data_IF_064894205968
#
_entry.id   IF_064894205968
#
_cell.length_a   1.000
_cell.length_b   1.000
_cell.length_c   1.000
_cell.angle_alpha   90.00
_cell.angle_beta   90.00
_cell.angle_gamma   90.00
#
_symmetry.space_group_name_H-M   'P 1'
#
loop_
_entity.id
_entity.type
_entity.pdbx_description
1 polymer ?
#
# COMPACT_ATOMS: atom_id res chain seq x y z
N UNK A 1 -11.46 22.13 7.04
CA UNK A 1 -12.13 21.20 6.08
C UNK A 1 -13.27 20.54 6.81
N UNK A 2 -12.67 19.75 8.15
CA UNK A 2 -13.60 19.13 8.96
C UNK A 2 -15.32 19.52 8.97
N UNK A 3 -15.01 20.60 9.06
CA UNK A 3 -16.32 21.49 9.74
C UNK A 3 -17.78 21.05 8.86
N UNK A 4 -17.54 21.33 7.43
CA UNK A 4 -18.49 20.61 6.85
C UNK A 4 -19.69 19.80 6.69
N UNK A 5 -18.75 18.72 6.93
CA UNK A 5 -18.84 16.95 7.25
C UNK A 5 -19.77 16.99 8.35
N UNK A 6 -18.65 17.61 10.13
CA UNK A 6 -19.04 17.42 11.18
C UNK A 6 -20.49 18.32 11.46
N UNK A 7 -20.73 18.89 10.85
CA UNK A 7 -21.76 20.21 11.25
C UNK A 7 -23.35 19.50 10.54
N UNK A 8 -23.00 18.45 9.13
CA UNK A 8 -24.37 17.98 8.91
C UNK A 8 -24.48 16.47 9.71
N UNK A 9 -24.27 16.43 10.81
CA UNK A 9 -24.36 15.26 11.54
C UNK A 9 -24.19 13.79 11.03
N UNK A 10 -24.34 13.84 10.21
CA UNK A 10 -24.00 12.01 9.15
C UNK A 10 -22.57 11.38 8.98
N UNK A 11 -21.84 12.30 8.84
CA UNK A 11 -20.27 12.20 8.28
C UNK A 11 -20.02 11.06 8.40
N UNK A 12 -19.66 10.05 7.55
CA UNK A 12 -18.71 8.44 7.65
C UNK A 12 -17.55 8.51 8.64
N UNK A 13 -17.55 7.40 9.59
CA UNK A 13 -16.14 7.47 10.30
C UNK A 13 -15.40 6.44 9.13
N UNK A 14 -14.11 7.81 9.00
CA UNK A 14 -12.83 6.71 7.71
C UNK A 14 -12.10 6.50 8.75
N UNK A 15 -11.40 5.31 8.32
CA UNK A 15 -10.55 3.94 8.88
C UNK A 15 -9.09 5.04 8.35
N UNK A 16 -7.93 4.07 9.20
CA UNK A 16 -6.65 4.24 8.93
C UNK A 16 -6.21 5.46 8.34
N UNK A 17 -6.29 6.26 9.12
CA UNK A 17 -5.97 7.89 9.19
C UNK A 17 -6.74 8.47 7.58
N UNK A 18 -7.43 7.79 7.07
CA UNK A 18 -8.51 9.01 6.17
C UNK A 18 -9.26 10.08 7.04
N UNK A 19 -9.91 10.66 5.77
CA UNK A 19 -10.75 11.92 6.17
C UNK A 19 -12.12 12.13 5.98
N UNK A 20 -13.19 12.40 6.09
CA UNK A 20 -14.31 13.04 5.04
C UNK A 20 -14.21 13.63 3.90
N UNK A 21 -14.64 13.03 2.41
CA UNK A 21 -14.41 13.92 1.70
C UNK A 21 -15.48 14.94 1.35
N UNK A 22 -14.85 16.58 1.19
CA UNK A 22 -15.57 17.91 1.51
C UNK A 22 -16.65 18.11 0.87
N UNK A 23 -16.99 17.39 -0.08
CA UNK A 23 -18.03 17.62 -1.32
C UNK A 23 -18.94 16.34 -1.26
N UNK A 24 -18.85 15.19 -0.19
CA UNK A 24 -19.62 14.51 0.17
C UNK A 24 -18.91 13.43 1.08
N UNK A 25 -20.08 13.62 2.50
CA UNK A 25 -19.55 13.13 3.74
C UNK A 25 -19.78 11.42 3.64
N UNK A 26 -20.40 10.46 2.95
CA UNK A 26 -20.93 9.38 2.78
C UNK A 26 -19.47 8.45 2.22
N UNK A 27 -18.69 9.43 1.99
CA UNK A 27 -17.22 8.73 1.46
C UNK A 27 -15.66 9.22 2.44
N UNK A 28 -14.66 8.90 2.73
CA UNK A 28 -13.28 9.18 2.61
C UNK A 28 -12.22 9.18 1.45
N UNK A 29 -11.58 10.07 1.95
CA UNK A 29 -10.28 10.25 1.27
C UNK A 29 -9.35 9.81 1.91
N UNK A 30 -8.99 8.12 1.43
CA UNK A 30 -7.96 7.17 1.67
C UNK A 30 -6.66 7.38 1.94
N UNK A 31 -5.48 7.25 2.31
CA UNK A 31 -4.41 6.91 2.30
C UNK A 31 -4.21 5.98 1.30
N UNK A 32 -2.97 6.70 0.73
CA UNK A 32 -2.22 5.49 -0.32
C UNK A 32 -2.08 3.64 0.15
N UNK A 33 -2.66 3.04 -0.28
CA UNK A 33 -3.05 1.38 -0.22
C UNK A 33 -4.03 1.25 0.25
N UNK A 34 -4.94 2.16 0.84
CA UNK A 34 -6.66 2.58 1.28
C UNK A 34 -7.33 2.53 0.41
N UNK A 35 -8.53 2.38 0.44
CA UNK A 35 -10.12 2.24 -0.40
C UNK A 35 -11.20 2.08 0.06
N UNK A 36 -12.16 2.06 -0.41
CA UNK A 36 -13.19 2.01 -0.41
C UNK A 36 -14.03 3.25 -0.13
N UNK A 37 -15.92 3.11 0.63
CA UNK A 37 -16.32 4.54 1.41
C UNK A 37 -15.27 4.94 2.29
N UNK A 38 -14.81 3.98 3.72
CA UNK A 38 -14.35 4.22 4.86
C UNK A 38 -13.03 3.71 4.62
N UNK A 39 -12.54 3.88 3.83
CA UNK A 39 -10.68 3.12 3.94
C UNK A 39 -10.51 2.12 4.55
N UNK A 40 -11.67 1.31 4.79
CA UNK A 40 -11.09 -0.48 5.26
C UNK A 40 -10.37 -1.18 4.52
N UNK A 41 -10.56 -0.78 3.07
CA UNK A 41 -10.73 -1.92 1.87
C UNK A 41 -9.44 -1.78 1.25
N UNK A 42 -8.94 -2.43 0.23
CA UNK A 42 -7.66 -2.46 -0.48
C UNK A 42 -8.04 -1.85 -1.94
N UNK A 43 -7.48 -1.16 -2.43
CA UNK A 43 -8.08 -0.43 -3.55
C UNK A 43 -8.44 -1.07 -4.46
N UNK A 44 -9.13 -0.95 -5.10
CA UNK A 44 -9.75 -2.23 -6.19
C UNK A 44 -8.94 -1.31 -7.12
N UNK A 45 -7.67 -1.15 -7.72
CA UNK A 45 -7.12 -0.57 -9.09
C UNK A 45 -7.17 -1.47 -10.39
N UNK A 46 -7.40 -2.80 -9.99
CA UNK A 46 -7.48 -3.85 -11.25
C UNK A 46 -6.21 -4.24 -11.10
N UNK A 47 -5.25 -4.33 -10.10
CA UNK A 47 -4.09 -5.26 -10.00
C UNK A 47 -3.94 -4.90 -8.32
N UNK A 48 -3.34 -5.86 -7.82
CA UNK A 48 -2.59 -6.80 -6.57
C UNK A 48 -3.07 -7.64 -5.89
N UNK A 49 -3.18 -7.68 -4.38
CA UNK A 49 -4.05 -8.82 -4.09
C UNK A 49 -3.83 -9.13 -2.72
N UNK A 50 -4.50 -9.70 -1.81
CA UNK A 50 -4.54 -10.00 -0.69
C UNK A 50 -3.58 -11.27 -0.19
N UNK A 51 -2.94 -11.33 0.67
CA UNK A 51 -1.82 -12.05 0.61
C UNK A 51 -1.85 -12.71 2.71
N UNK A 52 -2.66 -13.93 2.81
CA UNK A 52 -2.32 -14.31 4.29
C UNK A 52 -0.86 -15.13 4.28
N UNK A 53 0.19 -14.52 5.27
CA UNK A 53 1.36 -14.93 5.29
C UNK A 53 0.79 -16.29 6.02
N UNK A 54 2.05 -17.34 5.37
CA UNK A 54 2.55 -18.77 6.63
C UNK A 54 3.63 -18.92 6.80
N UNK A 55 3.92 -19.97 8.06
CA UNK A 55 5.14 -20.09 8.27
C UNK A 55 6.06 -20.48 7.16
N UNK A 56 5.56 -21.07 5.63
CA UNK A 56 6.50 -21.46 4.94
C UNK A 56 6.07 -20.29 3.82
N UNK A 57 7.47 -19.94 3.00
CA UNK A 57 7.63 -19.40 2.07
C UNK A 57 6.67 -19.46 0.44
N UNK A 58 5.96 -18.24 0.79
CA UNK A 58 5.14 -18.05 -0.81
C UNK A 58 5.92 -16.91 -1.51
N UNK A 59 5.76 -17.30 -3.02
CA UNK A 59 6.61 -16.76 -4.11
C UNK A 59 5.32 -15.67 -4.73
N UNK A 60 5.72 -14.62 -4.62
CA UNK A 60 4.58 -13.58 -5.45
C UNK A 60 4.83 -12.88 -6.36
N UNK A 61 4.77 -13.49 -7.89
CA UNK A 61 4.99 -12.65 -9.11
C UNK A 61 4.15 -11.29 -8.88
N UNK A 62 5.05 -10.29 -8.94
CA UNK A 62 4.69 -9.27 -9.08
C UNK A 62 4.88 -8.71 -10.29
N UNK A 63 3.79 -7.92 -11.36
CA UNK A 63 3.59 -7.86 -12.34
C UNK A 63 2.83 -6.30 -12.68
N UNK A 64 3.54 -5.10 -12.69
CA UNK A 64 3.40 -3.71 -12.98
C UNK A 64 3.75 -3.40 -13.99
N UNK A 65 2.72 -3.26 -15.17
CA UNK A 65 3.15 -2.05 -16.15
C UNK A 65 2.18 -0.87 -16.30
N UNK A 66 2.59 0.32 -16.68
CA UNK A 66 2.08 1.51 -16.50
C UNK A 66 1.48 1.17 -18.27
N UNK A 67 -0.05 0.93 -17.87
CA UNK A 67 -1.10 0.87 -19.30
C UNK A 67 -1.31 1.72 -19.91
N UNK A 68 -1.49 3.05 -18.98
CA UNK A 68 -2.86 4.22 -19.27
C UNK A 68 -1.67 5.52 -18.78
N UNK A 69 -2.22 6.86 -19.48
CA UNK A 69 -1.13 7.79 -19.22
C UNK A 69 -1.63 8.57 -18.15
N UNK A 70 -2.79 8.51 -17.80
CA UNK A 70 -3.67 9.29 -17.28
C UNK A 70 -3.70 9.09 -15.19
N UNK A 71 -2.50 8.50 -14.50
CA UNK A 71 -2.90 8.94 -13.91
C UNK A 71 -1.84 10.08 -13.17
N UNK A 72 -2.72 10.93 -12.06
CA UNK A 72 -2.50 11.90 -11.83
C UNK A 72 -0.63 12.16 -11.29
N UNK A 73 -0.33 11.25 -10.56
CA UNK A 73 1.04 11.14 -10.42
C UNK A 73 1.88 10.18 -11.38
N UNK A 74 1.58 9.75 -12.51
CA UNK A 74 1.85 9.46 -13.58
C UNK A 74 2.91 8.11 -13.41
N UNK A 75 1.90 6.80 -11.91
CA UNK A 75 2.11 5.42 -11.51
C UNK A 75 1.46 4.90 -12.02
N UNK A 76 1.08 3.92 -12.32
CA UNK A 76 0.17 2.45 -11.92
C UNK A 76 0.34 2.46 -10.53
N UNK A 77 -0.41 2.26 -9.86
CA UNK A 77 -0.35 1.62 -8.28
C UNK A 77 -0.87 0.20 -7.99
N UNK A 78 -0.57 -0.91 -8.04
CA UNK A 78 -0.97 -2.33 -7.15
C UNK A 78 -0.69 -2.32 -5.68
N UNK A 79 -1.77 -2.52 -5.23
CA UNK A 79 -1.35 -2.95 -3.82
C UNK A 79 -1.51 -4.44 -3.66
N UNK A 80 -0.48 -4.36 -2.29
CA UNK A 80 -0.65 -6.01 -2.02
C UNK A 80 -0.83 -5.83 -0.47
N UNK A 81 -1.59 -6.16 0.43
CA UNK A 81 -1.98 -6.77 1.29
C UNK A 81 -1.46 -7.86 2.15
N UNK A 82 -0.38 -7.79 2.62
CA UNK A 82 0.08 -9.33 3.49
C UNK A 82 -0.44 -9.24 5.08
N UNK A 83 -1.20 -10.15 5.39
CA UNK A 83 -1.46 -10.35 6.65
C UNK A 83 -1.08 -11.45 7.62
N UNK A 84 -1.06 -11.65 8.55
CA UNK A 84 -0.36 -12.27 9.13
C UNK A 84 -1.37 -12.47 10.93
N UNK A 85 -1.48 -13.51 11.54
CA UNK A 85 -2.11 -13.71 12.99
C UNK A 85 -1.53 -12.74 13.90
N UNK A 86 -1.72 -12.30 15.12
CA UNK A 86 -1.55 -11.39 16.25
C UNK A 86 -0.38 -12.42 16.65
N UNK A 87 0.96 -11.32 17.25
CA UNK A 87 2.40 -11.92 17.55
C UNK A 87 3.01 -12.96 16.06
N UNK A 88 2.63 -12.57 15.40
CA UNK A 88 3.50 -13.12 14.23
C UNK A 88 4.22 -11.66 13.83
N UNK A 89 5.93 -12.20 13.06
CA UNK A 89 6.49 -11.44 12.11
C UNK A 89 6.15 -11.54 10.68
N UNK A 90 6.30 -10.71 9.83
CA UNK A 90 5.73 -11.25 8.39
C UNK A 90 7.78 -10.94 7.78
N UNK A 91 8.26 -11.65 6.90
CA UNK A 91 9.25 -11.49 6.29
C UNK A 91 8.97 -11.66 5.03
N UNK A 92 9.60 -10.45 4.38
CA UNK A 92 9.39 -10.39 2.47
C UNK A 92 10.97 -10.65 2.13
N UNK A 93 11.19 -11.31 1.32
CA UNK A 93 12.70 -11.00 0.18
C UNK A 93 12.08 -11.14 -0.58
N UNK A 94 12.94 -10.24 -1.49
CA UNK A 94 13.16 -9.66 -2.98
C UNK A 94 13.72 -10.10 -3.95
N UNK A 95 13.30 -11.39 -4.66
CA UNK A 95 14.22 -12.25 -5.35
C UNK A 95 13.99 -11.48 -6.89
N UNK A 96 15.14 -10.55 -6.76
CA UNK A 96 15.28 -9.10 -7.85
C UNK A 96 15.98 -9.79 -9.14
N UNK A 97 15.34 -10.79 -10.44
CA UNK A 97 16.11 -10.23 -11.29
C UNK A 97 15.22 -8.78 -12.24
N UNK A 98 16.61 -7.96 -11.93
CA UNK A 98 15.88 -6.93 -12.73
C UNK A 98 14.55 -6.19 -12.86
N UNK A 99 13.96 -5.13 -12.25
CA UNK A 99 12.88 -4.29 -12.88
C UNK A 99 12.70 -4.19 -13.99
N UNK A 100 13.63 -4.50 -15.70
CA UNK A 100 13.65 -4.58 -16.75
C UNK A 100 14.68 -2.76 -16.77
N UNK A 101 14.90 -2.24 -16.02
CA UNK A 101 15.01 -0.78 -15.95
C UNK A 101 17.02 -0.58 -15.70
N UNK A 102 17.28 -0.32 -16.53
CA UNK A 102 18.48 0.26 -16.73
C UNK A 102 19.19 1.25 -15.60
N UNK A 103 17.61 1.93 -15.19
CA UNK A 103 18.28 3.20 -13.98
C UNK A 103 18.08 2.96 -12.71
N UNK A 104 19.43 3.65 -12.10
CA UNK A 104 19.66 3.88 -10.77
C UNK A 104 18.74 4.77 -9.67
N UNK A 105 17.62 5.39 -10.54
CA UNK A 105 16.44 5.49 -9.68
C UNK A 105 15.00 5.23 -9.88
N UNK A 106 14.30 5.62 -8.48
CA UNK A 106 13.00 5.13 -8.57
C UNK A 106 12.15 6.43 -9.68
N UNK A 107 12.61 6.36 -10.07
CA UNK A 107 11.86 7.50 -10.96
C UNK A 107 10.60 6.96 -11.92
N UNK A 108 11.00 6.02 -12.68
CA UNK A 108 10.51 5.10 -13.46
C UNK A 108 9.47 3.87 -12.86
N UNK A 109 10.07 3.03 -12.02
CA UNK A 109 9.09 2.41 -11.42
C UNK A 109 9.37 2.00 -9.52
N UNK A 110 8.89 1.44 -9.06
CA UNK A 110 9.23 1.31 -7.59
C UNK A 110 8.31 0.25 -6.62
N UNK A 111 8.86 -0.03 -5.34
CA UNK A 111 8.20 -0.81 -4.59
C UNK A 111 8.16 -0.08 -3.01
N UNK A 112 6.89 0.46 -2.91
CA UNK A 112 7.10 1.21 -1.59
C UNK A 112 6.21 0.05 -0.56
N UNK A 113 6.69 -0.26 0.51
CA UNK A 113 7.24 -1.18 1.90
C UNK A 113 6.28 -0.48 3.05
N UNK A 114 5.15 -0.44 3.24
CA UNK A 114 4.55 0.03 4.07
C UNK A 114 4.23 -0.66 5.64
N UNK A 115 5.17 -0.28 6.67
CA UNK A 115 4.90 -1.45 8.32
C UNK A 115 4.19 -0.61 9.55
N UNK A 116 4.38 0.35 8.94
CA UNK A 116 4.13 2.03 10.46
C UNK A 116 2.60 1.42 10.12
N UNK A 117 2.48 1.47 12.14
CA UNK A 117 1.31 1.60 12.57
C UNK A 117 0.65 2.37 11.98
N UNK A 118 1.01 3.89 11.60
CA UNK A 118 0.32 4.82 11.34
C UNK A 118 0.18 5.07 9.52
N UNK A 119 -0.89 4.62 8.88
CA UNK A 119 -0.71 4.24 8.00
C UNK A 119 -0.48 5.58 6.73
N UNK A 120 -0.67 6.87 6.87
CA UNK A 120 -1.05 7.60 6.50
C UNK A 120 0.86 7.80 6.07
N UNK A 121 1.40 7.95 6.41
CA UNK A 121 3.25 7.68 6.10
C UNK A 121 3.72 6.60 5.30
N UNK A 122 4.57 7.32 5.09
CA UNK A 122 5.42 6.51 3.73
C UNK A 122 5.94 5.65 4.10
N UNK A 123 6.23 4.31 3.21
CA UNK A 123 7.07 3.48 3.80
C UNK A 123 8.19 3.57 3.38
N UNK A 124 9.16 2.31 3.63
CA UNK A 124 9.92 2.38 3.08
C UNK A 124 10.34 2.06 1.15
N UNK A 125 11.29 3.17 0.37
CA UNK A 125 11.17 2.55 -1.40
C UNK A 125 12.25 2.45 -1.68
N UNK A 126 12.11 1.11 -2.42
CA UNK A 126 13.40 0.42 -3.10
C UNK A 126 12.96 0.45 -4.68
N UNK A 127 13.98 0.28 -5.27
CA UNK A 127 14.13 0.15 -7.04
C UNK A 127 14.79 -1.05 -6.79
N UNK A 128 15.84 -1.92 -6.25
CA UNK A 128 16.35 -3.55 -5.74
C UNK A 128 17.16 -3.44 -4.06
N UNK A 129 17.97 -4.58 -4.16
CA UNK A 129 18.26 -4.73 -2.90
C UNK A 129 17.94 -4.66 -1.62
N UNK A 130 17.48 -5.55 -0.82
CA UNK A 130 17.59 -5.34 0.88
C UNK A 130 17.40 -6.47 0.80
N UNK A 131 18.84 -7.28 1.56
CA UNK A 131 19.11 -8.14 1.86
C UNK A 131 18.50 -8.10 3.54
N UNK A 132 17.62 -9.01 4.02
CA UNK A 132 17.24 -9.01 5.44
C UNK A 132 18.29 -9.86 6.37
N UNK A 133 19.73 -9.55 6.72
CA UNK A 133 20.24 -10.78 7.22
C UNK A 133 19.45 -10.49 8.82
N UNK A 134 18.50 -11.62 9.08
CA UNK A 134 18.66 -11.57 10.87
C UNK A 134 18.91 -12.66 10.82
N UNK A 135 20.20 -12.98 11.73
CA UNK A 135 20.63 -14.07 12.15
C UNK A 135 19.73 -14.83 13.40
N UNK A 136 19.85 -15.67 14.24
CA UNK A 136 19.33 -15.64 15.66
C UNK A 136 19.06 -14.98 16.75
N UNK A 137 17.88 -14.29 16.80
CA UNK A 137 17.86 -13.67 17.87
C UNK A 137 17.61 -14.94 18.81
N UNK A 138 18.97 -15.44 19.85
CA UNK A 138 18.77 -16.30 20.59
C UNK A 138 17.52 -16.10 22.07
#
# INVERSE_FOLDING_TARGET
MEKICREAGNAIVCQNGGFPHPRNCSRCLCPGGYGGDDCTQRPDNGCGKEVKATSNWQKIKLVFANDQKEYLDGYRKCTYWITSPKNTRIEVEFYSNHFGLEEDSCASAGVEIKTNKDQTLTGYRCLIVIFFYSGCVS
#
